data_IF_721264429813
#
_entry.id   IF_721264429813
#
_cell.length_a   1.000
_cell.length_b   1.000
_cell.length_c   1.000
_cell.angle_alpha   90.00
_cell.angle_beta   90.00
_cell.angle_gamma   90.00
#
_symmetry.space_group_name_H-M   'P 1'
#
loop_
_entity.id
_entity.type
_entity.pdbx_description
1 polymer ?
#
# COMPACT_ATOMS: atom_id res chain seq x y z
N UNK A 1 -12.44 3.42 17.62
CA UNK A 1 -11.89 4.04 16.02
C UNK A 1 -12.30 3.29 14.96
N UNK A 2 -12.42 3.66 13.49
CA UNK A 2 -13.24 2.72 12.58
C UNK A 2 -12.51 3.17 10.97
N UNK A 3 -11.15 3.17 11.46
CA UNK A 3 -10.51 3.63 10.47
C UNK A 3 -11.27 2.56 8.48
N UNK A 4 -10.65 3.84 7.65
CA UNK A 4 -10.72 2.95 6.40
C UNK A 4 -9.78 3.15 5.66
N UNK A 5 -9.12 2.08 4.84
CA UNK A 5 -8.12 1.90 4.60
C UNK A 5 -7.96 1.55 2.57
N UNK A 6 -7.86 2.30 2.29
CA UNK A 6 -7.77 2.05 0.57
C UNK A 6 -5.93 1.33 0.13
N UNK A 7 -5.36 0.15 0.16
CA UNK A 7 -4.41 -0.23 -0.39
C UNK A 7 -4.36 -0.06 -2.05
N UNK A 8 -3.65 0.00 -2.80
CA UNK A 8 -3.93 0.70 -4.26
C UNK A 8 -2.67 0.15 -4.86
N UNK A 9 -2.28 -0.99 -5.97
CA UNK A 9 -1.45 -1.10 -6.66
C UNK A 9 0.15 -1.19 -5.94
N UNK A 10 0.36 -1.34 -4.59
CA UNK A 10 1.39 -2.11 -3.86
C UNK A 10 1.73 -2.85 -3.68
N UNK A 11 3.72 -3.44 -4.20
CA UNK A 11 3.96 -4.76 -4.44
C UNK A 11 4.08 -4.95 -2.93
N UNK A 12 4.00 -6.11 -2.13
CA UNK A 12 4.09 -6.62 -0.99
C UNK A 12 4.84 -8.06 -1.13
N UNK A 13 5.96 -8.01 -0.40
CA UNK A 13 7.30 -9.06 -0.64
C UNK A 13 7.01 -9.86 0.64
N UNK A 14 5.95 -10.84 1.48
CA UNK A 14 6.49 -11.64 2.91
C UNK A 14 7.79 -12.06 2.82
N UNK A 15 8.32 -12.29 4.15
CA UNK A 15 9.10 -12.50 4.86
C UNK A 15 9.44 -13.80 4.08
N UNK A 16 10.58 -15.02 4.13
CA UNK A 16 10.66 -16.44 3.73
C UNK A 16 10.27 -16.96 4.89
N UNK A 17 10.22 -16.63 6.64
CA UNK A 17 9.42 -17.30 7.46
C UNK A 17 8.30 -18.10 7.26
N UNK A 18 8.13 -18.93 8.13
CA UNK A 18 6.46 -19.94 7.65
C UNK A 18 5.24 -19.02 8.25
N UNK A 19 5.64 -17.93 8.60
CA UNK A 19 4.96 -17.10 9.62
C UNK A 19 4.07 -15.65 8.68
N UNK A 20 3.76 -14.60 9.28
CA UNK A 20 3.79 -13.18 9.46
C UNK A 20 3.80 -12.79 7.61
N UNK A 21 2.59 -13.60 6.98
CA UNK A 21 2.18 -13.43 5.31
C UNK A 21 0.86 -12.29 5.19
N UNK A 22 0.62 -12.21 6.27
CA UNK A 22 -1.10 -11.55 6.50
C UNK A 22 -0.09 -9.75 6.46
N UNK A 23 -0.31 -8.65 5.33
CA UNK A 23 -0.07 -7.45 5.66
C UNK A 23 -0.84 -6.67 6.24
N UNK A 24 -2.01 -7.11 6.31
CA UNK A 24 -2.85 -6.21 7.28
C UNK A 24 -3.14 -6.79 8.68
N UNK A 25 -2.54 -5.57 9.99
CA UNK A 25 -2.82 -6.22 11.50
C UNK A 25 -4.19 -5.21 12.30
N UNK A 26 -5.08 -5.98 12.21
CA UNK A 26 -6.01 -5.58 12.93
C UNK A 26 -5.57 -5.65 14.59
N UNK A 27 -5.54 -4.53 15.54
CA UNK A 27 -5.77 -4.36 17.10
C UNK A 27 -7.36 -3.56 17.49
N UNK A 28 -7.56 -4.52 18.50
CA UNK A 28 -8.78 -3.90 18.82
C UNK A 28 -10.29 -4.38 18.28
N UNK A 29 -10.83 -3.94 18.30
CA UNK A 29 -12.95 -4.02 17.76
C UNK A 29 -12.83 -4.18 16.51
N UNK A 30 -13.38 -4.76 15.42
CA UNK A 30 -13.31 -4.68 14.24
C UNK A 30 -14.48 -4.27 12.90
N UNK A 31 -15.22 -4.66 13.50
CA UNK A 31 -16.77 -4.33 13.39
C UNK A 31 -17.02 -3.29 12.24
N UNK A 32 -16.84 -1.95 12.34
CA UNK A 32 -16.97 -0.94 11.69
C UNK A 32 -15.71 -0.97 10.45
N UNK A 33 -14.34 -1.27 9.98
CA UNK A 33 -13.12 -1.14 9.86
C UNK A 33 -13.41 -1.19 8.23
N UNK A 34 -12.77 -0.57 7.23
CA UNK A 34 -13.08 -0.73 6.12
C UNK A 34 -12.06 -0.90 4.84
N UNK A 35 -11.42 -2.57 4.88
CA UNK A 35 -10.31 -2.87 3.79
C UNK A 35 -10.50 -2.82 2.72
N UNK A 36 -9.49 -2.46 1.86
CA UNK A 36 -9.78 -2.68 0.36
C UNK A 36 -8.26 -2.96 -0.30
N UNK A 37 -8.51 -3.76 -0.81
CA UNK A 37 -6.92 -3.94 -1.47
C UNK A 37 -7.43 -3.59 -2.98
N UNK A 38 -6.69 -3.01 -3.87
CA UNK A 38 -6.57 -2.98 -5.43
C UNK A 38 -5.85 -3.06 -6.70
N UNK A 39 -5.70 -3.69 -6.89
CA UNK A 39 -4.44 -4.07 -7.93
C UNK A 39 -3.11 -4.28 -7.15
N UNK A 40 -2.83 -4.78 -5.88
CA UNK A 40 -1.82 -5.12 -5.12
C UNK A 40 -1.19 -6.71 -5.95
N UNK A 41 -0.27 -6.51 -5.85
CA UNK A 41 0.76 -7.28 -6.01
C UNK A 41 1.12 -8.69 -4.72
N UNK A 42 1.21 -9.62 -4.35
CA UNK A 42 1.85 -10.76 -3.42
C UNK A 42 2.62 -11.20 -3.71
N UNK A 43 3.85 -10.97 -3.17
CA UNK A 43 5.09 -12.22 -3.22
C UNK A 43 5.31 -13.09 -2.35
N UNK A 44 5.60 -14.20 -1.93
CA UNK A 44 6.54 -15.34 -1.25
C UNK A 44 5.16 -15.40 0.05
N UNK A 45 3.76 -15.47 -0.83
CA UNK A 45 2.69 -15.91 0.37
C UNK A 45 2.51 -14.82 0.63
N UNK A 46 2.43 -13.51 0.75
CA UNK A 46 1.80 -12.23 1.25
C UNK A 46 0.69 -12.79 1.24
N UNK A 47 -0.55 -12.11 1.53
CA UNK A 47 -1.98 -11.87 1.35
C UNK A 47 -2.79 -10.80 2.34
N UNK A 48 -3.64 -10.35 1.64
CA UNK A 48 -4.53 -9.42 2.45
C UNK A 48 -5.89 -10.09 2.26
N UNK A 49 -6.02 -9.98 3.58
CA UNK A 49 -7.51 -10.63 4.29
C UNK A 49 -8.44 -9.78 3.54
N UNK A 50 -9.72 -10.74 3.52
CA UNK A 50 -10.71 -10.67 2.78
C UNK A 50 -11.37 -9.03 3.11
N UNK A 51 -11.50 -8.17 1.90
CA UNK A 51 -12.08 -7.04 1.86
C UNK A 51 -13.49 -6.54 3.19
N UNK A 52 -13.01 -5.58 3.81
CA UNK A 52 -14.21 -5.47 4.97
C UNK A 52 -15.03 -4.34 4.63
N UNK A 53 -16.24 -3.86 4.12
CA UNK A 53 -16.79 -3.17 3.76
C UNK A 53 -17.98 -2.85 2.65
N UNK A 54 -18.76 -2.50 2.60
CA UNK A 54 -19.88 -2.18 1.43
C UNK A 54 -19.34 -1.22 0.49
N UNK A 55 -18.92 -1.43 -0.73
CA UNK A 55 -18.54 -0.36 -1.81
C UNK A 55 -17.11 -0.53 -2.03
N UNK A 56 -16.13 0.46 -2.45
CA UNK A 56 -14.76 0.73 -2.18
C UNK A 56 -14.74 2.00 -1.70
N UNK A 57 -13.17 1.72 -1.10
CA UNK A 57 -12.39 2.84 -0.26
C UNK A 57 -12.31 4.03 -1.64
N UNK A 58 -13.30 4.85 -1.82
CA UNK A 58 -13.01 6.40 -2.34
C UNK A 58 -11.82 7.19 -1.69
N UNK A 59 -10.90 7.85 -1.92
CA UNK A 59 -10.05 8.69 -1.27
C UNK A 59 -10.92 10.10 -1.77
N UNK A 60 -11.34 10.70 -0.79
CA UNK A 60 -11.20 12.38 -0.30
C UNK A 60 -10.31 13.45 -1.34
N UNK A 61 -9.68 12.85 -2.43
CA UNK A 61 -9.09 13.63 -3.11
C UNK A 61 -10.10 14.75 -4.02
N UNK A 62 -9.87 16.03 -3.98
CA UNK A 62 -9.64 17.21 -4.53
C UNK A 62 -8.96 17.11 -6.05
N UNK A 63 -9.47 17.91 -7.63
CA UNK A 63 -8.51 17.37 -8.55
C UNK A 63 -7.56 17.70 -8.19
N UNK A 64 -6.76 19.11 -7.85
CA UNK A 64 -5.11 19.11 -7.30
C UNK A 64 -4.30 17.71 -6.78
N UNK A 65 -5.20 16.72 -5.83
CA UNK A 65 -4.58 16.29 -5.20
C UNK A 65 -4.68 14.59 -5.75
N UNK A 66 -5.54 14.66 -6.76
CA UNK A 66 -5.15 13.25 -8.08
C UNK A 66 -4.15 13.36 -8.44
N UNK A 67 -3.59 11.54 -8.65
CA UNK A 67 -2.76 11.47 -9.12
C UNK A 67 -2.81 9.97 -9.78
N UNK A 68 -2.06 9.84 -10.86
CA UNK A 68 -2.29 8.11 -11.78
C UNK A 68 -2.10 7.30 -10.85
N UNK A 69 -2.14 6.72 -10.52
CA UNK A 69 -1.79 4.90 -9.34
C UNK A 69 -0.93 4.07 -10.81
N UNK A 70 -0.35 3.88 -11.09
CA UNK A 70 0.45 3.14 -11.85
C UNK A 70 0.37 1.56 -11.51
N UNK A 71 0.86 0.30 -12.47
CA UNK A 71 0.62 -0.89 -12.14
C UNK A 71 1.39 -1.13 -11.15
N UNK A 72 1.51 -2.28 -10.08
CA UNK A 72 2.11 -2.89 -8.91
C UNK A 72 3.45 -3.31 -9.51
N UNK A 73 3.76 -3.63 -10.50
CA UNK A 73 4.63 -3.95 -11.06
C UNK A 73 5.74 -3.02 -11.58
N UNK A 74 5.43 -1.79 -11.25
CA UNK A 74 6.64 -0.84 -11.64
C UNK A 74 6.78 -0.13 -10.40
N UNK A 75 6.22 -0.75 -8.91
CA UNK A 75 6.71 0.20 -7.90
C UNK A 75 8.34 -0.26 -7.51
N UNK A 76 8.66 -1.07 -7.99
CA UNK A 76 10.26 -0.93 -7.64
C UNK A 76 11.34 -0.20 -8.38
N UNK A 77 10.58 0.40 -10.01
CA UNK A 77 11.22 1.14 -10.69
C UNK A 77 11.07 2.37 -9.73
N UNK A 78 9.44 2.87 -9.52
CA UNK A 78 9.32 3.77 -9.00
C UNK A 78 9.81 4.16 -7.69
N UNK A 79 10.17 3.27 -6.82
CA UNK A 79 10.80 3.81 -5.74
C UNK A 79 12.19 3.28 -5.37
N UNK A 80 12.76 3.11 -6.66
CA UNK A 80 14.01 2.85 -6.55
C UNK A 80 15.08 4.17 -6.16
N UNK A 81 14.59 5.06 -6.25
CA UNK A 81 15.47 6.73 -5.66
C UNK A 81 14.55 6.95 -4.41
N UNK A 82 14.29 5.88 -3.76
CA UNK A 82 13.69 6.60 -2.15
C UNK A 82 14.89 6.78 -1.04
N UNK A 83 14.23 7.53 -0.40
CA UNK A 83 15.23 7.91 0.47
C UNK A 83 15.70 9.53 0.48
N UNK A 84 16.81 9.64 1.60
CA UNK A 84 17.15 10.97 1.13
C UNK A 84 17.88 10.96 -0.35
N UNK A 85 18.17 12.31 -0.93
CA UNK A 85 18.98 12.67 -2.04
C UNK A 85 20.10 13.00 -1.08
N UNK A 86 20.78 12.11 -2.45
CA UNK A 86 22.15 11.79 -2.45
C UNK A 86 23.18 13.03 -2.89
N UNK A 87 23.41 14.51 -2.69
CA UNK A 87 23.44 15.66 -2.74
C UNK A 87 25.35 15.55 -2.35
N UNK A 88 26.19 15.53 -3.67
CA UNK A 88 27.54 15.92 -3.02
C UNK A 88 27.65 17.53 -3.60
N UNK A 89 28.97 18.13 -2.87
CA UNK A 89 29.12 19.55 -3.27
C UNK A 89 28.96 20.26 -4.33
N UNK A 90 28.95 19.42 -5.31
CA UNK A 90 29.15 19.91 -7.02
C UNK A 90 27.55 19.59 -7.61
N UNK A 91 26.46 19.04 -6.75
CA UNK A 91 25.39 18.98 -7.48
C UNK A 91 24.48 19.59 -6.52
N UNK A 92 23.45 20.59 -7.65
CA UNK A 92 22.06 21.27 -7.09
C UNK A 92 21.25 20.11 -6.72
N UNK A 93 20.75 19.99 -5.93
CA UNK A 93 19.62 19.13 -5.18
C UNK A 93 18.74 20.70 -4.60
#
# INVERSE_FOLDING_TARGET
MSPSIKSEANFFIAPNEVGNKEVTWRKGEKGLWKFYSVRDVFKNGASFSKQTGVGGAKPNYNQEQNFKVVDAGSVKELTSESGVLRCSRSLIC
#
